data_IF_494254711795
#
_entry.id   IF_494254711795
#
_cell.length_a   1.000
_cell.length_b   1.000
_cell.length_c   1.000
_cell.angle_alpha   90.00
_cell.angle_beta   90.00
_cell.angle_gamma   90.00
#
_symmetry.space_group_name_H-M   'P 1'
#
loop_
_entity.id
_entity.type
_entity.pdbx_description
1 polymer ?
#
# COMPACT_ATOMS: atom_id res chain seq x y z
N UNK A 1 -1.77 17.82 9.95
CA UNK A 1 -1.16 16.19 10.45
C UNK A 1 -2.00 15.82 8.72
N UNK A 2 -1.29 14.52 8.62
CA UNK A 2 -1.43 13.89 6.99
C UNK A 2 -1.65 12.38 7.10
N UNK A 3 -2.60 11.80 5.84
CA UNK A 3 -2.99 10.41 6.30
C UNK A 3 -1.80 9.66 6.04
N UNK A 4 -0.67 10.10 5.80
CA UNK A 4 0.54 9.04 6.00
C UNK A 4 1.69 10.28 6.56
N UNK A 5 2.61 9.65 7.62
CA UNK A 5 3.81 10.76 8.26
C UNK A 5 4.74 10.86 7.02
N UNK A 6 5.04 9.85 6.71
CA UNK A 6 6.52 9.53 5.15
C UNK A 6 5.92 11.05 4.32
N UNK A 7 6.99 11.35 4.19
CA UNK A 7 7.72 12.31 3.12
C UNK A 7 8.41 11.88 2.14
N UNK A 8 7.83 12.51 0.66
CA UNK A 8 8.73 12.64 -0.23
C UNK A 8 10.12 12.70 -0.49
N UNK A 9 10.65 12.04 -0.46
CA UNK A 9 12.24 12.30 -0.66
C UNK A 9 12.74 13.50 -1.83
N UNK A 10 12.62 14.35 -1.10
CA UNK A 10 13.25 15.95 -2.22
C UNK A 10 14.82 16.21 -2.76
N UNK A 11 15.25 15.11 -1.83
CA UNK A 11 16.77 15.12 -2.48
C UNK A 11 17.13 13.99 -3.50
N UNK A 12 16.63 12.75 -2.89
CA UNK A 12 16.58 11.80 -3.83
C UNK A 12 16.00 12.21 -5.23
N UNK A 13 14.43 12.94 -4.88
CA UNK A 13 13.97 13.38 -6.38
C UNK A 13 15.10 14.30 -7.03
N UNK A 14 15.65 14.91 -6.88
CA UNK A 14 16.43 16.38 -7.58
C UNK A 14 17.49 14.90 -7.91
N UNK A 15 18.16 14.45 -7.75
CA UNK A 15 19.11 13.11 -7.95
C UNK A 15 18.80 12.66 -8.71
N UNK A 16 17.26 11.73 -9.37
CA UNK A 16 16.67 11.35 -10.24
C UNK A 16 16.66 12.25 -11.18
N UNK A 17 16.03 13.45 -10.92
CA UNK A 17 16.09 14.38 -12.28
C UNK A 17 17.30 14.68 -12.76
N UNK A 18 18.62 15.21 -11.74
CA UNK A 18 19.64 15.28 -12.69
C UNK A 18 20.00 14.37 -13.09
N UNK A 19 20.41 12.73 -12.69
CA UNK A 19 21.00 11.85 -13.46
C UNK A 19 19.65 11.06 -14.31
N UNK A 20 18.61 11.25 -14.53
CA UNK A 20 17.65 11.75 -15.56
C UNK A 20 18.23 12.44 -16.95
N UNK A 21 18.49 13.57 -16.61
CA UNK A 21 18.82 14.69 -17.74
C UNK A 21 20.45 14.33 -18.51
N UNK A 22 21.32 13.80 -17.51
CA UNK A 22 22.38 13.14 -17.64
C UNK A 22 22.71 12.14 -18.89
N UNK A 23 21.78 11.16 -18.51
CA UNK A 23 20.98 10.22 -18.98
C UNK A 23 20.60 10.56 -20.34
N UNK A 24 19.89 11.61 -20.51
CA UNK A 24 18.95 11.74 -21.54
C UNK A 24 19.95 12.53 -22.67
N UNK A 25 21.43 12.83 -22.06
CA UNK A 25 22.04 13.56 -23.04
C UNK A 25 23.23 12.65 -23.23
N UNK A 26 23.61 11.73 -22.72
CA UNK A 26 24.61 11.23 -22.83
C UNK A 26 24.59 9.77 -22.40
N UNK A 27 23.55 8.93 -22.93
CA UNK A 27 23.03 7.71 -23.28
C UNK A 27 23.63 7.32 -24.51
N UNK A 28 24.09 7.81 -25.25
CA UNK A 28 24.55 7.90 -26.70
C UNK A 28 26.01 7.00 -26.44
N UNK A 29 26.83 7.25 -25.41
CA UNK A 29 28.22 6.68 -24.62
C UNK A 29 27.94 5.77 -24.26
N UNK A 30 26.70 4.97 -23.88
CA UNK A 30 26.75 4.05 -23.36
C UNK A 30 26.07 2.29 -24.12
N UNK A 31 27.32 1.70 -23.64
CA UNK A 31 27.13 0.06 -24.12
C UNK A 31 28.02 0.12 -25.49
N UNK A 32 28.24 -0.98 -26.23
CA UNK A 32 28.14 -0.95 -27.72
C UNK A 32 26.70 -1.46 -28.41
N UNK A 33 26.35 -0.30 -28.69
CA UNK A 33 25.13 -0.31 -29.94
C UNK A 33 25.66 0.50 -31.50
N UNK A 34 26.59 0.76 -31.28
CA UNK A 34 27.11 0.50 -32.80
C UNK A 34 26.60 1.81 -33.82
N UNK A 35 25.48 2.87 -33.42
CA UNK A 35 25.23 4.15 -33.48
C UNK A 35 25.71 5.23 -33.62
N UNK A 36 26.02 6.54 -33.93
CA UNK A 36 26.61 7.40 -34.08
C UNK A 36 25.38 8.21 -33.38
N UNK A 37 25.78 9.24 -31.85
CA UNK A 37 25.02 10.24 -31.58
C UNK A 37 23.36 10.72 -31.81
N UNK A 38 23.38 10.59 -33.18
CA UNK A 38 22.55 11.49 -33.98
C UNK A 38 21.59 10.34 -34.56
N UNK A 39 21.65 9.09 -34.72
CA UNK A 39 21.18 7.41 -35.06
C UNK A 39 20.99 7.37 -33.68
N UNK A 40 21.24 7.20 -33.04
CA UNK A 40 21.03 6.75 -31.33
C UNK A 40 19.83 7.64 -31.07
N UNK A 41 19.69 8.46 -31.06
CA UNK A 41 18.50 9.55 -30.22
C UNK A 41 17.02 9.30 -31.35
N UNK A 42 17.55 9.03 -32.54
CA UNK A 42 16.25 9.42 -33.77
C UNK A 42 16.00 7.67 -33.94
N UNK A 43 16.29 6.88 -33.54
CA UNK A 43 16.44 5.19 -33.77
C UNK A 43 14.84 4.64 -33.21
N UNK A 44 15.09 5.62 -31.97
CA UNK A 44 13.88 4.87 -30.84
C UNK A 44 14.80 4.10 -29.91
N UNK A 45 15.77 3.39 -30.19
CA UNK A 45 16.68 2.69 -29.11
C UNK A 45 16.49 2.72 -28.27
N UNK A 46 16.82 4.53 -27.21
CA UNK A 46 17.18 4.77 -26.47
C UNK A 46 15.60 4.85 -25.21
N UNK A 47 14.34 5.63 -25.76
CA UNK A 47 13.55 5.44 -25.39
C UNK A 47 12.67 4.07 -25.44
N UNK A 48 13.21 2.60 -26.61
CA UNK A 48 12.73 0.95 -25.93
C UNK A 48 13.37 0.96 -25.05
N UNK A 49 14.84 1.07 -24.99
CA UNK A 49 15.19 0.61 -23.88
C UNK A 49 14.87 1.14 -22.18
N UNK A 50 14.58 2.37 -21.90
CA UNK A 50 13.76 2.76 -21.06
C UNK A 50 12.75 2.57 -20.32
N UNK A 51 11.94 2.17 -21.48
CA UNK A 51 10.15 1.19 -21.57
C UNK A 51 10.10 0.04 -21.30
N UNK A 52 11.49 -0.89 -21.81
CA UNK A 52 11.58 -2.56 -21.58
C UNK A 52 11.96 -2.04 -20.13
N UNK A 53 13.18 -1.49 -19.45
CA UNK A 53 13.65 -1.78 -18.38
C UNK A 53 13.11 -0.86 -16.86
N UNK A 54 11.32 -0.05 -17.48
CA UNK A 54 10.42 0.30 -16.95
C UNK A 54 9.37 -0.84 -16.29
N UNK A 55 9.27 -1.46 -17.73
CA UNK A 55 8.36 -2.56 -18.06
C UNK A 55 9.22 -3.76 -16.78
N UNK A 56 9.85 -3.92 -17.01
CA UNK A 56 10.85 -5.35 -16.32
C UNK A 56 10.94 -4.82 -14.68
N UNK A 57 10.82 -3.26 -14.12
CA UNK A 57 10.75 -2.96 -13.09
C UNK A 57 9.58 -3.31 -12.53
N UNK A 58 8.45 -2.53 -13.61
CA UNK A 58 7.23 -2.41 -13.11
C UNK A 58 6.22 -4.11 -13.06
N UNK A 59 6.70 -5.71 -13.80
CA UNK A 59 6.16 -6.94 -13.91
C UNK A 59 6.58 -7.86 -12.95
N UNK A 60 7.66 -7.04 -12.33
CA UNK A 60 8.66 -8.32 -11.51
C UNK A 60 7.55 -8.40 -10.03
N UNK A 61 6.84 -9.12 -9.81
CA UNK A 61 6.23 -9.44 -8.68
C UNK A 61 7.02 -10.29 -8.00
N UNK A 62 7.83 -10.95 -8.01
CA UNK A 62 8.76 -11.92 -7.41
C UNK A 62 9.73 -10.91 -6.16
N UNK A 63 10.51 -9.80 -6.22
CA UNK A 63 10.87 -9.16 -5.04
C UNK A 63 9.09 -8.95 -3.70
N UNK A 64 8.56 -8.22 -4.66
CA UNK A 64 6.79 -8.15 -3.58
C UNK A 64 7.09 -8.83 -2.58
N UNK A 65 6.79 -10.29 -3.57
CA UNK A 65 6.05 -11.95 -2.71
C UNK A 65 7.38 -12.57 -2.19
N UNK A 66 8.50 -12.23 -2.74
CA UNK A 66 9.95 -12.56 -1.48
C UNK A 66 9.50 -12.02 -0.14
N UNK A 67 9.33 -10.29 -0.10
CA UNK A 67 8.72 -9.59 1.08
C UNK A 67 7.63 -10.01 1.87
N UNK A 68 6.78 -10.31 1.39
CA UNK A 68 5.69 -10.64 1.84
C UNK A 68 5.86 -12.02 2.71
N UNK A 69 6.25 -12.89 1.98
CA UNK A 69 6.43 -14.19 2.19
C UNK A 69 7.51 -14.20 3.57
N UNK A 70 8.97 -13.47 3.82
CA UNK A 70 9.38 -13.13 4.52
C UNK A 70 8.38 -12.58 5.83
N UNK A 71 7.98 -11.97 6.08
CA UNK A 71 7.02 -11.17 6.89
C UNK A 71 6.13 -12.22 7.15
N UNK A 72 5.17 -12.54 6.58
CA UNK A 72 4.95 -14.05 7.02
C UNK A 72 5.54 -15.03 7.97
N UNK A 73 6.73 -15.49 7.20
CA UNK A 73 7.35 -16.46 8.06
C UNK A 73 7.87 -15.78 9.19
N UNK A 74 8.37 -14.88 9.56
CA UNK A 74 8.37 -14.37 10.52
C UNK A 74 7.77 -13.95 11.35
N UNK A 75 5.85 -13.66 11.09
CA UNK A 75 4.84 -14.06 12.09
C UNK A 75 4.98 -15.45 12.61
N UNK A 76 5.22 -16.11 11.75
CA UNK A 76 4.86 -17.87 11.63
C UNK A 76 5.93 -18.33 12.47
N UNK A 77 6.89 -17.68 12.57
CA UNK A 77 7.80 -18.36 13.55
C UNK A 77 8.39 -17.99 15.05
N UNK A 78 7.34 -16.43 15.23
CA UNK A 78 7.07 -16.19 16.12
C UNK A 78 5.57 -16.51 17.15
N UNK A 79 4.67 -16.99 16.33
CA UNK A 79 3.76 -17.32 16.88
C UNK A 79 2.22 -16.80 16.44
N UNK A 80 2.66 -15.32 16.20
CA UNK A 80 1.64 -14.70 15.67
C UNK A 80 0.85 -14.68 14.80
N UNK A 81 0.96 -16.12 14.14
CA UNK A 81 0.04 -16.39 12.97
C UNK A 81 0.43 -17.88 13.17
N UNK A 82 -0.66 -18.71 12.94
CA UNK A 82 -0.69 -20.10 12.76
C UNK A 82 0.48 -20.61 11.77
N UNK A 83 -0.44 -20.43 10.60
CA UNK A 83 -0.07 -21.01 8.93
C UNK A 83 -0.10 -19.79 7.97
N UNK A 84 0.42 -20.23 6.83
CA UNK A 84 0.09 -19.33 5.70
C UNK A 84 0.09 -20.29 4.38
N UNK A 85 -0.23 -19.81 3.18
CA UNK A 85 -0.25 -19.83 1.83
C UNK A 85 0.02 -19.33 1.00
N UNK A 86 0.52 -19.02 -0.12
CA UNK A 86 -0.10 -18.93 -1.00
C UNK A 86 -1.40 -19.15 -1.98
N UNK A 87 -1.92 -17.95 -2.02
CA UNK A 87 -3.14 -19.38 -3.29
C UNK A 87 -2.47 -19.13 -4.77
N UNK A 88 -1.47 -18.64 -5.05
CA UNK A 88 -1.25 -19.03 -6.50
C UNK A 88 -1.68 -17.88 -7.64
N UNK A 89 -1.67 -18.15 -8.96
CA UNK A 89 -1.60 -16.45 -9.74
C UNK A 89 -3.23 -16.74 -9.91
N UNK A 90 -3.90 -17.78 -10.32
CA UNK A 90 -5.23 -17.75 -10.59
C UNK A 90 -6.61 -17.41 -9.68
N UNK A 91 -6.36 -16.91 -8.62
CA UNK A 91 -6.90 -16.32 -7.68
C UNK A 91 -6.65 -14.82 -7.37
N UNK A 92 -8.53 -14.06 -6.79
CA UNK A 92 -8.03 -12.62 -6.56
C UNK A 92 -7.20 -12.42 -5.10
N UNK A 93 -6.81 -12.96 -4.73
CA UNK A 93 -5.80 -12.73 -2.98
C UNK A 93 -4.60 -13.70 -3.57
N UNK A 94 -3.68 -13.05 -2.99
CA UNK A 94 -2.21 -13.82 -3.23
C UNK A 94 -2.28 -14.22 -2.04
N UNK A 95 -2.32 -14.39 -0.55
CA UNK A 95 -1.97 -15.58 0.11
C UNK A 95 -3.50 -15.57 1.54
N UNK A 96 -3.62 -16.67 1.85
CA UNK A 96 -4.74 -17.06 2.72
C UNK A 96 -4.07 -17.34 4.15
N UNK A 97 -4.01 -16.44 5.32
CA UNK A 97 -3.43 -17.01 6.61
C UNK A 97 -4.23 -17.26 7.71
N UNK A 98 -3.76 -18.32 8.63
CA UNK A 98 -4.17 -18.94 9.51
C UNK A 98 -4.21 -18.26 10.39
N UNK A 99 -5.34 -17.79 11.39
CA UNK A 99 -4.92 -17.42 13.03
C UNK A 99 -5.22 -17.78 13.65
N UNK A 100 -4.23 -17.74 15.16
CA UNK A 100 -4.43 -18.69 15.96
C UNK A 100 -5.54 -18.84 16.50
N UNK A 101 -7.05 -17.70 16.45
CA UNK A 101 -8.04 -17.80 16.69
C UNK A 101 -9.06 -19.04 16.00
N UNK A 102 -8.34 -19.16 14.92
CA UNK A 102 -8.88 -20.20 13.52
C UNK A 102 -9.89 -19.71 12.46
N UNK A 103 -9.69 -18.30 12.39
CA UNK A 103 -10.01 -17.20 11.63
C UNK A 103 -8.73 -17.57 10.27
N UNK A 104 -9.60 -17.30 9.17
CA UNK A 104 -8.66 -17.07 7.83
C UNK A 104 -8.84 -15.65 7.07
N UNK A 105 -7.66 -15.04 6.99
CA UNK A 105 -7.07 -13.94 6.45
C UNK A 105 -6.78 -14.02 5.09
N UNK A 106 -7.64 -13.20 3.93
CA UNK A 106 -7.16 -13.38 2.64
C UNK A 106 -6.37 -11.91 2.48
N UNK A 107 -5.46 -12.07 2.14
CA UNK A 107 -4.58 -10.65 1.80
C UNK A 107 -4.11 -10.60 0.23
N UNK A 108 -4.49 -9.62 -0.24
CA UNK A 108 -3.89 -9.12 -1.57
C UNK A 108 -3.17 -7.87 -1.50
N UNK A 109 -1.98 -8.12 -2.70
CA UNK A 109 -0.84 -7.51 -2.62
C UNK A 109 -1.26 -6.42 -3.65
N UNK A 110 -0.88 -5.23 -3.23
CA UNK A 110 -0.60 -3.91 -4.60
C UNK A 110 0.10 -3.44 -4.36
N UNK A 111 0.96 -2.64 -5.71
CA UNK A 111 1.79 -1.58 -5.99
C UNK A 111 1.79 -0.43 -5.25
N UNK A 112 1.90 0.51 -5.47
CA UNK A 112 1.57 1.86 -5.26
C UNK A 112 0.27 1.88 -5.40
N UNK A 113 -0.60 2.59 -4.22
CA UNK A 113 -1.72 2.57 -4.58
C UNK A 113 -2.39 3.91 -5.29
N UNK A 114 -1.72 4.50 -6.62
CA UNK A 114 -1.73 5.49 -7.28
C UNK A 114 -2.81 5.22 -8.46
N UNK A 115 -2.60 3.96 -9.02
CA UNK A 115 -3.26 3.27 -10.36
C UNK A 115 -4.39 2.61 -10.33
N UNK A 116 -5.04 2.33 -11.15
CA UNK A 116 -5.88 1.54 -11.46
C UNK A 116 -5.90 0.22 -10.48
N UNK A 117 -4.92 -0.67 -10.67
CA UNK A 117 -4.54 -2.45 -10.13
C UNK A 117 -5.41 -2.03 -8.78
N UNK A 118 -5.52 -0.64 -7.35
CA UNK A 118 -5.75 -0.61 -6.40
C UNK A 118 -7.63 -1.38 -6.88
N UNK A 119 -8.08 -0.97 -7.90
CA UNK A 119 -9.68 -1.21 -8.11
C UNK A 119 -10.03 -2.54 -7.82
N UNK A 120 -9.04 -3.61 -8.52
CA UNK A 120 -9.00 -4.99 -8.52
C UNK A 120 -8.72 -5.89 -7.48
N UNK A 121 -9.61 -6.26 -6.55
CA UNK A 121 -9.81 -6.60 -5.60
C UNK A 121 -11.10 -7.78 -5.73
N UNK A 122 -10.88 -9.39 -4.71
CA UNK A 122 -12.26 -9.35 -4.57
C UNK A 122 -12.29 -10.45 -3.69
N UNK A 123 -12.80 -10.25 -2.15
CA UNK A 123 -13.20 -11.03 -1.06
C UNK A 123 -13.19 -12.38 -1.21
N UNK A 124 -12.37 -13.59 -0.77
CA UNK A 124 -13.07 -14.87 -0.69
C UNK A 124 -14.14 -15.04 0.01
N UNK A 125 -14.76 -15.90 0.04
CA UNK A 125 -16.04 -16.17 0.44
C UNK A 125 -15.82 -17.00 2.00
N UNK A 126 -14.16 -17.89 1.76
CA UNK A 126 -13.88 -18.48 3.05
C UNK A 126 -13.26 -17.67 4.21
N UNK A 127 -12.70 -16.24 3.55
CA UNK A 127 -12.45 -15.29 4.17
C UNK A 127 -13.03 -14.66 5.16
N UNK A 128 -12.48 -14.71 6.53
CA UNK A 128 -13.25 -13.71 7.73
C UNK A 128 -12.30 -12.52 8.16
N UNK A 129 -11.50 -12.29 7.41
CA UNK A 129 -11.12 -10.96 7.08
C UNK A 129 -10.48 -10.76 5.60
N UNK A 130 -10.52 -9.75 5.03
CA UNK A 130 -9.90 -9.54 3.73
C UNK A 130 -9.17 -8.18 4.12
N UNK A 131 -7.53 -7.93 3.30
CA UNK A 131 -6.58 -6.98 3.67
C UNK A 131 -5.98 -6.44 2.65
N UNK A 132 -5.73 -5.60 2.05
CA UNK A 132 -4.99 -4.85 1.27
C UNK A 132 -3.63 -4.26 1.39
N UNK A 133 -2.56 -5.04 1.31
CA UNK A 133 -1.26 -4.36 1.19
C UNK A 133 -0.40 -3.54 0.49
N UNK A 134 -0.75 -2.83 0.26
CA UNK A 134 0.42 -1.87 -0.46
C UNK A 134 2.07 -2.14 -0.20
N UNK A 135 2.49 -3.04 -1.29
CA UNK A 135 4.10 -3.26 -1.44
C UNK A 135 4.96 -1.91 -2.43
N UNK A 136 5.33 -0.35 -2.20
CA UNK A 136 5.38 0.26 -3.15
C UNK A 136 7.09 0.51 -3.60
N UNK A 137 7.50 -0.21 -3.49
CA UNK A 137 9.03 -0.30 -4.60
C UNK A 137 9.64 1.17 -4.93
N UNK A 138 8.70 1.83 -5.73
CA UNK A 138 9.08 3.02 -5.88
C UNK A 138 9.84 4.27 -4.87
N UNK A 139 10.78 4.33 -4.69
CA UNK A 139 11.46 5.88 -3.98
C UNK A 139 11.05 6.90 -3.95
N UNK A 140 10.44 7.28 -5.43
CA UNK A 140 10.21 8.16 -6.26
C UNK A 140 8.71 8.73 -6.25
N UNK A 141 7.71 7.60 -5.28
CA UNK A 141 6.58 7.72 -5.62
C UNK A 141 6.40 8.60 -3.90
N UNK A 142 4.96 9.60 -3.97
CA UNK A 142 4.45 10.39 -3.21
C UNK A 142 4.26 9.83 -1.89
N UNK A 143 4.21 9.25 -1.27
CA UNK A 143 3.54 8.58 -0.27
C UNK A 143 1.90 9.09 0.20
N UNK A 144 2.11 10.62 0.27
CA UNK A 144 0.82 11.06 1.24
C UNK A 144 -0.43 11.12 -0.21
N UNK A 145 0.21 11.67 -1.04
CA UNK A 145 -0.88 11.65 -2.12
C UNK A 145 -1.03 9.83 -2.33
N UNK A 146 -0.12 8.83 -2.49
CA UNK A 146 -0.35 7.56 -2.72
C UNK A 146 -1.45 6.76 -1.55
N UNK A 147 -1.30 6.58 -0.55
CA UNK A 147 -2.07 6.33 0.41
C UNK A 147 -3.50 7.26 0.55
N UNK A 148 -3.48 8.47 0.16
CA UNK A 148 -4.98 9.14 -0.13
C UNK A 148 -5.70 8.67 -1.03
N UNK A 149 -5.20 8.62 -2.48
CA UNK A 149 -5.70 8.23 -3.61
C UNK A 149 -6.07 6.93 -3.35
N UNK A 150 -5.47 6.16 -2.79
CA UNK A 150 -5.86 4.75 -2.68
C UNK A 150 -6.62 4.45 -1.85
N UNK A 151 -7.01 5.03 -0.37
CA UNK A 151 -8.28 5.10 0.70
C UNK A 151 -9.11 5.52 0.20
N UNK A 152 -9.08 6.80 -0.03
CA UNK A 152 -10.11 7.91 -0.57
C UNK A 152 -10.82 7.46 -1.67
N UNK A 153 -9.53 7.85 -2.66
CA UNK A 153 -10.47 7.79 -3.94
C UNK A 153 -10.49 6.46 -4.70
N UNK A 154 -10.04 5.24 -4.53
CA UNK A 154 -10.02 3.77 -4.98
C UNK A 154 -10.69 3.09 -3.96
N UNK A 155 -9.62 2.81 -2.65
CA UNK A 155 -10.69 1.59 -2.26
C UNK A 155 -12.09 1.78 -1.61
N UNK A 156 -12.40 2.97 -1.04
CA UNK A 156 -13.34 3.02 -0.65
C UNK A 156 -14.83 3.28 -1.40
N UNK A 157 -14.12 3.86 -3.09
CA UNK A 157 -15.52 3.87 -4.17
C UNK A 157 -15.75 2.45 -4.61
N UNK A 158 -15.01 1.51 -4.38
CA UNK A 158 -15.11 0.41 -5.22
C UNK A 158 -15.53 -0.33 -3.40
N UNK A 159 -15.24 -0.31 -2.57
CA UNK A 159 -16.21 -0.95 -1.52
C UNK A 159 -17.55 -0.50 -1.23
N UNK A 160 -17.85 0.82 -1.28
CA UNK A 160 -19.38 0.76 -1.64
C UNK A 160 -19.47 0.35 -2.68
N UNK A 161 -19.42 0.76 -4.23
CA UNK A 161 -20.10 0.51 -5.67
C UNK A 161 -19.90 -1.18 -5.89
N UNK A 162 -19.12 -2.00 -5.05
CA UNK A 162 -19.32 -2.90 -5.71
C UNK A 162 -19.72 -4.16 -4.36
N UNK A 163 -20.26 -3.44 -2.92
CA UNK A 163 -20.77 -3.35 -2.01
C UNK A 163 -19.78 -4.99 -1.27
N UNK A 164 -18.35 -4.41 -1.31
CA UNK A 164 -17.20 -5.45 -0.71
C UNK A 164 -16.86 -5.09 0.06
N UNK A 165 -16.46 -5.95 1.25
CA UNK A 165 -15.97 -5.44 2.44
C UNK A 165 -14.26 -5.68 2.58
N UNK A 166 -13.60 -4.94 2.88
CA UNK A 166 -12.12 -4.80 3.22
C UNK A 166 -12.17 -4.30 4.69
N UNK A 167 -11.16 -5.25 5.29
CA UNK A 167 -11.01 -4.94 6.90
C UNK A 167 -10.14 -3.71 7.23
N UNK A 168 -9.30 -3.60 6.22
CA UNK A 168 -7.98 -2.71 6.19
C UNK A 168 -7.04 -2.57 5.18
N UNK A 169 -6.38 -1.84 5.35
CA UNK A 169 -5.10 -1.59 4.44
C UNK A 169 -3.67 -1.32 5.73
N UNK A 170 -2.81 -2.04 4.49
CA UNK A 170 -1.11 -2.09 4.99
C UNK A 170 -0.70 -1.38 4.08
N UNK A 171 0.06 0.11 4.58
CA UNK A 171 1.15 0.22 3.45
C UNK A 171 2.73 0.09 4.12
N UNK A 172 3.33 -0.50 3.56
CA UNK A 172 4.77 -1.08 3.85
C UNK A 172 5.39 -1.85 2.86
N UNK A 173 6.58 -2.00 2.84
CA UNK A 173 7.62 -2.49 2.09
C UNK A 173 8.88 -2.64 2.56
N UNK A 174 9.84 -2.79 1.73
CA UNK A 174 11.46 -3.27 1.96
C UNK A 174 11.87 -1.97 1.70
N UNK A 175 11.57 -0.29 1.22
CA UNK A 175 11.70 0.31 1.17
C UNK A 175 11.89 1.43 2.19
N UNK A 176 10.81 0.80 2.86
CA UNK A 176 10.40 1.60 4.48
C UNK A 176 11.73 1.77 5.19
N UNK A 177 11.92 3.00 6.05
CA UNK A 177 13.12 2.98 6.67
C UNK A 177 14.46 3.21 6.30
N UNK A 178 14.92 2.68 4.78
CA UNK A 178 15.74 3.01 3.96
C UNK A 178 16.34 4.62 3.62
N UNK A 179 17.08 4.73 3.07
CA UNK A 179 17.54 6.24 2.74
C UNK A 179 16.82 6.64 1.34
N UNK A 180 15.98 5.47 0.83
CA UNK A 180 15.20 5.95 -0.35
C UNK A 180 13.46 6.30 0.24
N UNK A 181 13.63 5.89 1.16
CA UNK A 181 11.62 6.43 2.19
C UNK A 181 11.85 6.34 3.87
N UNK A 182 12.74 7.64 4.33
CA UNK A 182 13.11 7.62 5.87
C UNK A 182 11.78 7.60 6.51
N UNK A 183 11.71 6.71 7.48
CA UNK A 183 10.79 6.54 8.37
C UNK A 183 10.62 7.45 9.47
N UNK A 184 9.56 8.76 9.69
CA UNK A 184 9.27 9.04 10.52
C UNK A 184 8.82 8.41 12.18
N UNK A 185 8.52 7.60 12.05
CA UNK A 185 7.79 6.34 13.10
C UNK A 185 9.19 6.54 14.44
N UNK A 186 10.65 6.06 13.62
CA UNK A 186 11.94 6.13 14.29
C UNK A 186 12.42 7.15 13.97
N UNK A 187 12.25 8.32 13.64
CA UNK A 187 13.18 9.31 13.47
C UNK A 187 12.81 9.53 14.98
N UNK A 188 14.23 10.05 15.63
CA UNK A 188 14.70 10.35 16.50
C UNK A 188 14.48 9.58 18.24
N UNK A 189 13.80 8.30 17.91
CA UNK A 189 13.93 7.37 19.16
C UNK A 189 15.55 6.86 19.54
N UNK A 190 16.20 6.97 20.31
CA UNK A 190 17.19 6.68 21.21
C UNK A 190 17.68 5.16 20.67
N UNK A 191 16.37 4.12 20.59
CA UNK A 191 16.38 2.79 20.20
C UNK A 191 15.40 2.38 19.16
N UNK A 192 15.64 2.59 17.78
CA UNK A 192 15.19 2.49 16.86
C UNK A 192 13.81 1.32 16.81
N UNK A 193 12.90 1.25 16.92
CA UNK A 193 11.79 -0.04 17.04
C UNK A 193 12.41 -0.24 15.08
N UNK A 194 12.89 -1.29 15.45
CA UNK A 194 13.14 -1.93 13.94
C UNK A 194 13.14 -3.20 13.92
N UNK A 195 12.65 -3.92 13.21
CA UNK A 195 12.64 -5.59 13.38
C UNK A 195 13.42 -5.86 11.88
N UNK A 196 14.74 -6.89 12.12
CA UNK A 196 15.04 -7.21 11.11
C UNK A 196 14.53 -8.65 10.46
N UNK A 197 14.70 -8.66 9.31
CA UNK A 197 14.00 -9.63 8.51
C UNK A 197 14.84 -9.94 6.95
N UNK A 198 15.81 -11.18 8.03
CA UNK A 198 16.33 -11.70 5.96
C UNK A 198 17.40 -10.47 6.06
N UNK A 199 17.24 -9.83 5.26
CA UNK A 199 17.80 -8.78 4.05
C UNK A 199 17.45 -7.42 4.72
N UNK A 200 16.19 -7.46 5.26
CA UNK A 200 15.87 -6.01 5.74
C UNK A 200 15.49 -5.68 6.95
N UNK A 201 15.68 -4.18 7.59
CA UNK A 201 15.33 -3.60 8.64
C UNK A 201 14.47 -2.78 8.42
N UNK A 202 13.19 -3.51 9.00
CA UNK A 202 11.96 -2.66 8.81
C UNK A 202 11.40 -1.47 10.36
N UNK A 203 10.92 -0.68 9.84
CA UNK A 203 10.33 0.10 10.58
C UNK A 203 8.98 -0.57 10.99
N UNK A 204 7.81 -0.17 12.49
CA UNK A 204 6.80 -0.85 12.10
C UNK A 204 5.58 -0.58 10.60
N UNK A 205 4.90 -1.22 10.82
CA UNK A 205 3.85 -1.19 9.27
C UNK A 205 3.11 0.45 9.45
N UNK A 206 2.32 0.85 8.57
CA UNK A 206 1.37 1.79 8.57
C UNK A 206 0.06 0.55 8.52
N UNK A 207 -0.63 0.94 9.31
CA UNK A 207 -2.18 0.36 9.54
C UNK A 207 -2.93 1.24 8.94
N UNK A 208 -4.20 0.83 8.32
CA UNK A 208 -5.65 1.26 8.67
C UNK A 208 -6.70 0.49 8.61
N UNK A 209 -7.50 0.59 9.73
CA UNK A 209 -8.38 -0.59 9.77
C UNK A 209 -9.49 0.51 9.44
N UNK A 210 -10.53 -0.28 8.98
CA UNK A 210 -11.47 -0.14 8.29
C UNK A 210 -12.66 -0.54 8.86
N UNK A 211 -14.02 -0.15 8.22
CA UNK A 211 -15.46 -0.35 9.28
C UNK A 211 -15.72 -2.30 9.16
N UNK A 212 -16.57 -2.44 9.74
CA UNK A 212 -17.04 -4.05 10.02
C UNK A 212 -18.10 -4.52 8.90
N UNK A 213 -18.57 -2.96 8.52
CA UNK A 213 -19.73 -3.33 7.46
C UNK A 213 -19.72 -2.48 6.35
N UNK A 214 -20.19 -2.65 5.23
CA UNK A 214 -19.95 -1.83 3.99
C UNK A 214 -21.10 -0.81 4.29
N UNK A 215 -20.67 0.64 4.06
CA UNK A 215 -21.56 1.84 3.96
C UNK A 215 -23.02 1.96 2.69
N UNK A 216 -23.71 2.43 3.58
CA UNK A 216 -25.11 2.00 2.40
C UNK A 216 -26.04 3.44 3.17
N UNK A 217 -26.01 4.24 2.13
CA UNK A 217 -27.05 5.41 2.38
C UNK A 217 -28.34 5.45 3.15
N UNK A 218 -29.09 4.23 3.21
CA UNK A 218 -30.25 3.60 3.83
C UNK A 218 -29.73 3.39 5.47
N UNK A 219 -29.39 2.05 5.25
CA UNK A 219 -29.30 1.29 6.48
C UNK A 219 -28.22 1.50 7.14
N UNK A 220 -26.84 1.98 6.51
CA UNK A 220 -25.62 1.94 7.36
C UNK A 220 -25.01 2.99 6.77
N UNK A 221 -25.33 4.47 6.91
CA UNK A 221 -24.97 5.37 6.40
C UNK A 221 -23.45 5.80 6.53
N UNK A 222 -22.88 5.52 7.99
CA UNK A 222 -21.84 6.04 8.26
C UNK A 222 -20.88 4.93 9.33
N UNK A 223 -20.87 3.61 8.79
CA UNK A 223 -20.47 2.30 10.39
C UNK A 223 -18.74 3.49 10.07
N UNK A 224 -18.60 3.13 11.72
CA UNK A 224 -17.47 3.65 12.26
C UNK A 224 -16.23 1.84 11.93
N UNK A 225 -15.20 2.70 11.86
CA UNK A 225 -13.60 1.39 11.68
C UNK A 225 -13.80 0.88 12.96
N UNK A 226 -13.45 -0.25 12.63
CA UNK A 226 -13.44 -1.37 13.83
C UNK A 226 -12.29 -1.10 14.69
N UNK A 227 -12.10 -1.70 16.13
CA UNK A 227 -11.10 -1.50 16.60
C UNK A 227 -10.05 -2.71 15.96
N UNK A 228 -8.74 -2.11 16.28
CA UNK A 228 -7.74 -3.10 15.95
C UNK A 228 -7.38 -4.38 16.25
N UNK A 229 -8.24 -4.61 18.06
CA UNK A 229 -8.12 -6.37 18.22
C UNK A 229 -9.25 -6.90 17.03
N UNK A 230 -10.16 -6.19 16.59
CA UNK A 230 -11.28 -6.86 15.69
C UNK A 230 -10.82 -7.93 14.14
N UNK A 231 -9.56 -6.77 13.76
CA UNK A 231 -8.98 -7.18 12.80
C UNK A 231 -7.88 -8.69 13.46
N UNK A 232 -7.79 -9.29 13.12
CA UNK A 232 -6.79 -10.34 14.18
C UNK A 232 -5.06 -10.08 13.37
N UNK A 233 -5.67 -10.01 11.78
CA UNK A 233 -4.07 -10.16 11.23
C UNK A 233 -3.08 -8.73 11.39
N UNK A 234 -4.58 -7.56 11.52
CA UNK A 234 -3.78 -6.08 11.45
C UNK A 234 -2.89 -6.09 13.08
N UNK A 235 -4.05 -6.46 14.14
CA UNK A 235 -3.85 -6.75 15.37
C UNK A 235 -2.39 -7.16 15.62
N UNK A 236 -1.85 -8.76 15.08
CA UNK A 236 -0.39 -9.75 14.91
C UNK A 236 0.62 -8.67 14.17
N UNK A 237 0.23 -7.94 12.74
CA UNK A 237 1.29 -7.22 12.14
C UNK A 237 1.54 -6.63 12.97
N UNK A 238 1.08 -5.43 13.90
CA UNK A 238 1.13 -4.50 14.77
C UNK A 238 2.13 -5.00 15.93
N UNK A 239 1.37 -5.70 16.59
CA UNK A 239 2.28 -6.50 17.76
C UNK A 239 3.59 -7.11 17.08
N UNK A 240 3.80 -7.60 16.15
CA UNK A 240 4.93 -8.46 15.78
C UNK A 240 6.16 -7.52 15.42
N UNK A 241 5.25 -6.46 14.99
CA UNK A 241 6.37 -5.10 14.40
C UNK A 241 6.30 -4.17 15.41
N UNK A 242 6.50 -4.36 16.37
CA UNK A 242 6.66 -3.52 17.60
C UNK A 242 5.77 -1.31 17.25
N UNK A 243 4.56 -1.82 16.79
CA UNK A 243 3.79 -0.64 16.44
C UNK A 243 3.28 0.22 17.77
N UNK A 244 3.09 1.34 17.81
CA UNK A 244 2.26 1.72 19.15
C UNK A 244 1.01 2.65 18.46
N UNK A 245 -0.04 2.31 19.39
CA UNK A 245 -1.55 2.30 19.16
C UNK A 245 -1.96 4.15 18.78
N UNK A 246 -0.49 4.65 18.84
CA UNK A 246 -1.19 6.43 18.51
C UNK A 246 -0.35 6.33 16.70
N UNK A 247 0.04 5.50 16.12
CA UNK A 247 -0.14 5.60 14.88
C UNK A 247 -0.67 4.80 14.05
N UNK A 248 -1.66 4.38 14.61
CA UNK A 248 -2.50 3.42 13.99
C UNK A 248 -3.95 4.13 13.24
N UNK A 249 -4.13 4.18 12.17
CA UNK A 249 -5.11 4.80 11.58
C UNK A 249 -6.54 4.59 10.87
N UNK A 250 -7.46 5.08 11.69
CA UNK A 250 -8.80 4.37 11.52
C UNK A 250 -9.68 4.75 10.43
N UNK A 251 -10.38 4.43 9.42
CA UNK A 251 -10.81 4.75 8.37
C UNK A 251 -12.69 5.17 8.20
N UNK A 252 -13.08 5.97 8.18
CA UNK A 252 -14.76 5.72 8.32
C UNK A 252 -15.13 6.40 7.38
N UNK A 253 -16.10 5.69 7.12
CA UNK A 253 -16.64 6.24 5.52
C UNK A 253 -18.25 6.42 5.85
N UNK A 254 -18.35 8.08 5.62
CA UNK A 254 -19.96 8.32 5.73
C UNK A 254 -20.34 8.13 4.03
N UNK A 255 -21.51 7.65 3.90
CA UNK A 255 -22.37 8.10 2.32
C UNK A 255 -23.36 8.63 2.81
N UNK A 256 -24.09 9.01 1.84
CA UNK A 256 -25.68 10.17 1.59
C UNK A 256 -25.85 9.70 0.22
N UNK A 257 -27.30 9.84 -0.29
CA UNK A 257 -27.58 10.54 -1.75
C UNK A 257 -27.47 11.99 -1.20
N UNK A 258 -27.12 12.79 -2.40
CA UNK A 258 -27.20 13.61 -3.13
C UNK A 258 -27.36 14.26 -4.61
N UNK A 259 -29.40 14.19 -4.57
CA UNK A 259 -29.30 13.78 -5.72
C UNK A 259 -29.49 12.37 -6.44
N UNK A 260 -29.15 12.24 -7.39
CA UNK A 260 -28.86 11.33 -7.90
C UNK A 260 -27.80 10.09 -7.75
N UNK A 261 -26.62 10.88 -6.90
CA UNK A 261 -25.28 10.61 -6.95
C UNK A 261 -25.48 10.04 -5.67
N UNK A 262 -24.61 9.15 -5.16
CA UNK A 262 -24.26 8.22 -4.47
C UNK A 262 -23.05 9.21 -3.99
N UNK A 263 -22.87 10.05 -2.64
CA UNK A 263 -21.63 10.59 -1.97
C UNK A 263 -21.19 10.12 -1.17
N UNK A 264 -19.55 9.92 -0.71
CA UNK A 264 -18.80 9.35 -0.04
C UNK A 264 -17.79 10.59 0.98
N UNK A 265 -18.14 10.85 2.22
CA UNK A 265 -17.08 11.40 3.53
C UNK A 265 -16.29 10.23 3.54
N UNK A 266 -15.14 10.56 3.49
CA UNK A 266 -13.92 9.81 4.02
C UNK A 266 -13.26 10.40 5.13
N UNK A 267 -13.06 9.97 6.58
CA UNK A 267 -12.15 10.68 7.65
C UNK A 267 -11.50 9.40 8.26
N UNK A 268 -10.43 9.96 8.82
CA UNK A 268 -8.75 9.44 8.83
C UNK A 268 -8.74 9.87 10.31
N UNK A 269 -8.84 9.20 11.00
CA UNK A 269 -8.20 9.34 12.93
C UNK A 269 -6.96 8.35 13.10
N UNK A 270 -6.16 9.39 14.09
CA UNK A 270 -4.91 8.30 14.47
C UNK A 270 -4.65 9.39 15.50
N UNK A 271 -4.14 8.53 16.92
CA UNK A 271 -4.06 9.03 17.79
C UNK A 271 -5.09 9.66 18.84
N UNK A 272 -6.27 9.29 18.22
CA UNK A 272 -7.71 10.13 18.43
C UNK A 272 -8.12 11.30 18.24
N UNK A 273 -7.56 11.75 17.12
CA UNK A 273 -7.83 13.04 16.36
C UNK A 273 -7.65 13.16 14.83
N UNK A 274 -8.89 13.72 14.05
CA UNK A 274 -8.88 13.32 12.71
C UNK A 274 -7.28 14.10 12.03
N UNK A 275 -7.16 13.23 11.17
CA UNK A 275 -5.61 14.09 10.37
C UNK A 275 -6.09 14.08 9.02
N UNK A 276 -6.93 13.98 8.42
CA UNK A 276 -7.03 14.03 7.44
C UNK A 276 -9.34 13.97 7.23
N UNK A 277 -9.98 14.80 6.58
CA UNK A 277 -11.35 14.61 5.86
C UNK A 277 -11.31 14.67 5.10
N UNK A 278 -11.64 14.09 3.84
CA UNK A 278 -12.75 14.76 2.50
C UNK A 278 -13.66 15.54 2.57
N UNK A 279 -14.19 16.48 1.51
CA UNK A 279 -15.52 17.21 1.43
C UNK A 279 -16.17 15.82 0.31
N UNK A 280 -17.61 15.65 0.86
CA UNK A 280 -18.69 14.99 0.14
C UNK A 280 -18.21 15.03 -1.69
N UNK A 281 -17.73 13.77 -1.64
CA UNK A 281 -17.22 13.38 -3.01
C UNK A 281 -18.10 12.31 -3.93
N UNK A 282 -18.60 12.50 -5.01
CA UNK A 282 -19.50 11.68 -5.75
C UNK A 282 -18.66 10.21 -5.77
N UNK A 283 -19.36 9.37 -5.83
CA UNK A 283 -18.83 7.94 -5.88
C UNK A 283 -19.31 7.91 -7.72
N UNK A 284 -18.56 7.60 -8.77
CA UNK A 284 -18.64 7.86 -10.16
C UNK A 284 -18.27 6.39 -10.53
N UNK A 285 -19.65 6.11 -10.99
CA UNK A 285 -19.70 4.54 -11.62
C UNK A 285 -18.82 4.73 -12.64
N UNK A 286 -16.96 3.97 -12.68
CA UNK A 286 -16.38 3.74 -14.24
C UNK A 286 -16.87 2.28 -14.94
#
# INVERSE_FOLDING_TARGET
>A
MTIIPCLQNDELRKRIETYSEVLKTEAHKLGDHGLDETEFYNSGLFRGAIERIRGQFSATMGPKREFARHVLNYMQDRGFITDWQSAGEANRHDYSVTMPSGRIVAIELKGCLDGNNTNIFDRPPQAHEFVIWSVCTNPGANPRHNAWSGIHTRLSAEIISRQERVDGTIIWDMVCGTLGRPCPKIAGEEKPRVTVLGPYELPPPCIYVFPATVPSPRNNPHPPAQQLGDVHFLKALHDCFQGHNDEVNYVDFAVEYRGVDTVRKTTVTRGGAPVMESAPTAIRRT
#
